data_IF_946247413168
#
_entry.id   IF_946247413168
#
_cell.length_a   1.000
_cell.length_b   1.000
_cell.length_c   1.000
_cell.angle_alpha   90.00
_cell.angle_beta   90.00
_cell.angle_gamma   90.00
#
_symmetry.space_group_name_H-M   'P 1'
#
loop_
_entity.id
_entity.type
_entity.pdbx_description
1 polymer ?
#
# COMPACT_ATOMS: atom_id res chain seq x y z
N UNK A 1 17.41 -3.23 11.35
CA UNK A 1 17.23 -4.22 12.26
C UNK A 1 16.54 -5.33 10.86
N UNK A 2 15.81 -6.38 11.44
CA UNK A 2 15.41 -7.24 10.38
C UNK A 2 14.08 -7.07 9.75
N UNK A 3 12.89 -6.71 11.13
CA UNK A 3 11.86 -5.50 10.08
C UNK A 3 10.84 -4.99 10.80
N UNK A 4 10.75 -3.67 10.37
CA UNK A 4 9.87 -2.66 11.28
C UNK A 4 8.28 -3.51 11.79
N UNK A 5 7.47 -4.18 10.92
CA UNK A 5 6.54 -4.55 11.10
C UNK A 5 6.87 -5.55 12.03
N UNK A 6 7.38 -6.62 12.19
CA UNK A 6 7.72 -7.58 13.45
C UNK A 6 7.86 -7.18 14.84
N UNK A 7 8.94 -5.41 14.67
CA UNK A 7 9.22 -5.00 15.80
C UNK A 7 7.35 -4.54 16.44
N UNK A 8 6.54 -3.83 15.57
CA UNK A 8 5.30 -3.27 15.69
C UNK A 8 4.71 -4.48 16.10
N UNK A 9 4.61 -6.20 15.43
CA UNK A 9 3.99 -6.71 15.69
C UNK A 9 4.03 -7.23 17.64
N UNK A 10 5.08 -7.02 17.96
CA UNK A 10 5.54 -7.36 19.42
C UNK A 10 4.93 -6.18 19.96
N UNK A 11 5.00 -4.99 19.93
CA UNK A 11 5.05 -3.59 20.27
C UNK A 11 3.77 -3.54 20.72
N UNK A 12 2.92 -4.27 19.60
CA UNK A 12 1.63 -4.05 20.26
C UNK A 12 0.82 -5.40 20.59
N UNK A 13 1.80 -6.24 20.92
CA UNK A 13 1.23 -7.39 22.20
C UNK A 13 1.68 -6.41 23.51
N UNK A 14 2.77 -5.73 23.83
CA UNK A 14 2.78 -5.03 24.67
C UNK A 14 1.91 -3.48 25.30
N UNK A 15 1.09 -3.62 24.28
CA UNK A 15 0.05 -2.70 23.72
C UNK A 15 0.23 -1.15 23.77
N UNK A 16 1.31 -1.35 22.77
CA UNK A 16 2.10 0.24 22.41
C UNK A 16 0.78 1.11 21.86
N UNK A 17 0.76 2.05 21.84
CA UNK A 17 -0.78 2.83 21.69
C UNK A 17 -0.73 3.05 19.88
N UNK A 18 -2.29 3.59 19.55
CA UNK A 18 -2.34 3.68 18.07
C UNK A 18 -1.44 4.55 17.65
N UNK A 19 -0.52 5.01 16.77
CA UNK A 19 -0.12 5.95 15.81
C UNK A 19 1.28 5.48 15.88
N UNK A 20 1.90 4.26 16.64
CA UNK A 20 2.95 3.97 17.19
C UNK A 20 3.68 3.88 15.90
N UNK A 21 4.95 4.35 15.53
CA UNK A 21 5.68 3.87 14.26
C UNK A 21 6.87 4.01 14.68
N UNK A 22 7.39 2.64 13.78
CA UNK A 22 9.02 2.31 13.52
C UNK A 22 9.35 2.74 11.78
N UNK A 23 10.57 3.49 12.11
CA UNK A 23 11.57 3.41 11.29
C UNK A 23 12.55 2.87 11.07
N UNK A 24 13.37 2.56 9.85
CA UNK A 24 14.59 1.58 9.86
C UNK A 24 15.48 2.44 8.51
N UNK A 25 16.84 2.67 8.61
CA UNK A 25 17.37 3.00 7.63
C UNK A 25 17.78 1.60 6.34
N UNK A 26 17.82 0.26 7.17
CA UNK A 26 17.65 -0.52 6.83
C UNK A 26 16.87 -2.09 7.48
N UNK A 27 16.48 -2.79 6.55
CA UNK A 27 15.47 -3.91 6.93
C UNK A 27 16.30 -5.63 5.96
N UNK A 28 16.69 -6.32 6.85
CA UNK A 28 17.46 -7.83 6.28
C UNK A 28 16.09 -8.46 6.23
N UNK A 29 15.16 -8.84 6.62
CA UNK A 29 14.07 -9.15 6.89
C UNK A 29 12.93 -8.50 5.90
N UNK A 30 13.21 -7.36 5.08
CA UNK A 30 11.68 -6.81 4.62
C UNK A 30 11.04 -7.71 3.68
N UNK A 31 9.96 -7.71 3.79
CA UNK A 31 9.28 -8.40 3.39
C UNK A 31 8.18 -7.64 2.37
N UNK A 32 7.28 -8.03 0.71
CA UNK A 32 6.41 -7.86 0.39
C UNK A 32 5.80 -8.76 0.32
N UNK A 33 4.69 -8.52 -0.72
CA UNK A 33 3.27 -9.75 -0.57
C UNK A 33 3.55 -11.00 -1.16
N UNK A 34 2.93 -12.26 -0.38
CA UNK A 34 3.01 -13.56 -1.34
C UNK A 34 5.15 -13.76 -0.59
N UNK A 35 5.32 -13.23 -0.05
CA UNK A 35 6.75 -13.48 0.76
C UNK A 35 7.82 -12.75 -0.04
N UNK A 36 7.60 -12.02 -1.18
CA UNK A 36 9.19 -11.77 -2.09
C UNK A 36 9.38 -11.06 -0.90
N UNK A 37 11.08 -10.93 -1.31
CA UNK A 37 12.23 -9.86 -0.34
C UNK A 37 11.44 -8.27 -1.20
N UNK A 38 11.97 -7.26 0.23
CA UNK A 38 11.61 -5.98 -0.12
C UNK A 38 13.66 -5.48 0.46
N UNK A 39 14.43 -5.47 -0.42
CA UNK A 39 16.16 -5.23 -0.44
C UNK A 39 15.93 -3.66 -1.15
N UNK A 40 16.61 -2.81 -0.12
CA UNK A 40 17.14 -1.73 -0.61
C UNK A 40 18.80 -1.56 0.55
N UNK A 41 19.39 -0.58 -0.29
CA UNK A 41 20.66 -0.28 0.11
C UNK A 41 20.29 0.47 1.57
N UNK A 42 21.25 0.45 2.10
CA UNK A 42 20.95 1.18 3.67
C UNK A 42 20.85 2.89 3.45
N UNK A 43 19.92 3.47 3.89
CA UNK A 43 19.67 4.95 3.90
C UNK A 43 19.10 5.33 2.63
N UNK A 44 18.74 4.48 1.81
CA UNK A 44 18.24 4.75 -0.25
C UNK A 44 16.47 4.70 0.13
N UNK A 45 16.18 4.02 1.05
CA UNK A 45 14.53 4.11 1.01
C UNK A 45 14.12 4.34 2.39
N UNK A 46 12.86 4.75 1.79
CA UNK A 46 12.55 5.05 4.00
C UNK A 46 11.44 3.41 3.88
N UNK A 47 11.54 3.05 4.70
CA UNK A 47 11.33 2.03 5.80
C UNK A 47 10.55 2.17 6.85
N UNK A 48 9.01 1.88 6.92
CA UNK A 48 8.26 2.96 7.78
C UNK A 48 7.25 1.33 8.33
N UNK A 49 6.35 1.37 9.54
CA UNK A 49 5.32 0.75 9.54
C UNK A 49 4.73 1.63 10.92
N UNK A 50 3.42 1.77 10.86
CA UNK A 50 2.44 1.94 11.76
C UNK A 50 1.48 1.05 12.48
N UNK A 51 1.87 1.27 14.02
CA UNK A 51 0.32 0.64 14.03
C UNK A 51 -0.90 1.47 14.36
N UNK A 52 -2.31 0.52 14.22
CA UNK A 52 -3.20 1.51 13.87
C UNK A 52 -4.60 0.16 14.60
N UNK A 53 -5.55 0.86 15.72
CA UNK A 53 -6.64 0.95 16.03
C UNK A 53 -7.77 0.61 15.56
N UNK A 54 -8.08 -0.22 14.54
CA UNK A 54 -9.23 0.15 13.42
C UNK A 54 -10.72 -0.26 14.36
N UNK A 55 -11.33 0.89 14.37
CA UNK A 55 -12.78 0.71 15.48
C UNK A 55 -13.75 -0.08 14.53
N UNK A 56 -12.77 -0.90 13.85
CA UNK A 56 -13.95 -1.70 13.08
C UNK A 56 -13.30 -3.40 12.68
N UNK A 57 -14.31 -4.41 12.24
CA UNK A 57 -14.49 -5.90 12.48
C UNK A 57 -12.95 -6.66 11.35
N UNK A 58 -12.26 -6.90 11.36
CA UNK A 58 -11.23 -7.51 10.26
C UNK A 58 -11.79 -7.24 8.78
N UNK A 59 -12.72 -7.90 8.49
CA UNK A 59 -12.80 -7.98 7.10
C UNK A 59 -13.56 -6.33 6.38
N UNK A 60 -13.72 -5.22 6.66
CA UNK A 60 -13.26 -4.15 6.85
C UNK A 60 -12.24 -3.20 6.77
N UNK A 61 -11.35 -3.70 7.35
CA UNK A 61 -9.56 -3.19 7.36
C UNK A 61 -9.46 -3.20 6.01
N UNK A 62 -10.19 -3.86 4.75
CA UNK A 62 -9.41 -3.81 3.70
C UNK A 62 -8.84 -2.28 2.75
N UNK A 63 -9.55 -1.50 3.13
CA UNK A 63 -10.16 -0.25 2.70
C UNK A 63 -8.37 0.54 2.83
N UNK A 64 -7.99 0.19 3.55
CA UNK A 64 -6.41 1.24 4.28
C UNK A 64 -5.69 0.47 3.43
N UNK A 65 -5.54 -0.57 2.87
CA UNK A 65 -4.02 -0.27 2.01
C UNK A 65 -4.36 0.24 0.85
N UNK A 66 -5.90 0.63 -0.09
CA UNK A 66 -5.50 1.76 -1.16
C UNK A 66 -5.43 2.94 -0.43
N UNK A 67 -6.18 3.26 0.79
CA UNK A 67 -5.80 4.46 1.15
C UNK A 67 -4.74 5.11 1.81
N UNK A 68 -4.11 3.74 2.41
CA UNK A 68 -2.32 3.82 2.73
C UNK A 68 -1.63 4.76 1.37
N UNK A 69 -1.93 3.78 0.52
CA UNK A 69 -1.25 3.99 -1.21
C UNK A 69 -1.76 5.49 -1.61
N UNK A 70 -2.99 6.21 -1.10
CA UNK A 70 -3.10 7.27 -1.29
C UNK A 70 -2.13 8.12 -0.79
N UNK A 71 -2.14 8.24 0.64
CA UNK A 71 -1.04 9.26 1.83
C UNK A 71 0.16 8.38 0.74
N UNK A 72 0.70 8.25 0.48
CA UNK A 72 2.05 7.85 -0.04
C UNK A 72 2.44 8.42 -1.85
N UNK A 73 1.24 7.87 -2.34
CA UNK A 73 0.85 9.11 -3.42
C UNK A 73 1.23 10.58 -3.43
N UNK A 74 0.43 11.03 -2.45
CA UNK A 74 0.15 12.43 -1.81
C UNK A 74 1.43 12.98 -1.21
N UNK A 75 2.20 12.15 -0.70
CA UNK A 75 3.54 12.34 0.10
C UNK A 75 4.49 12.83 -0.89
N UNK A 76 4.85 11.78 -1.69
CA UNK A 76 5.77 12.17 -3.14
C UNK A 76 5.40 13.27 -4.03
N UNK A 77 3.81 13.54 -3.98
CA UNK A 77 3.64 14.73 -5.09
C UNK A 77 4.05 15.96 -5.08
N UNK A 78 4.79 15.92 -3.78
CA UNK A 78 5.06 17.33 -3.31
C UNK A 78 6.66 17.32 -4.19
N UNK A 79 7.49 16.22 -4.47
CA UNK A 79 8.52 16.44 -4.79
C UNK A 79 8.55 15.91 -6.67
N UNK A 80 7.88 15.64 -6.93
CA UNK A 80 8.16 15.57 -8.13
C UNK A 80 7.39 16.66 -8.86
N UNK A 81 7.39 16.67 -10.38
CA UNK A 81 6.29 17.52 -11.43
C UNK A 81 5.53 16.29 -12.22
N UNK A 82 5.46 14.75 -12.01
CA UNK A 82 4.41 14.24 -12.54
C UNK A 82 3.41 14.29 -11.17
N UNK A 83 2.54 13.28 -11.73
CA UNK A 83 1.37 12.44 -10.35
C UNK A 83 2.23 10.95 -10.12
N UNK A 84 2.21 10.38 -8.92
CA UNK A 84 1.91 9.08 -8.70
C UNK A 84 0.48 8.51 -8.55
N UNK A 85 0.44 7.17 -9.51
CA UNK A 85 -0.58 6.17 -9.82
C UNK A 85 -0.19 5.40 -8.40
N UNK A 86 -1.74 4.48 -8.25
CA UNK A 86 -1.99 3.74 -7.41
C UNK A 86 -2.49 2.41 -8.29
N UNK A 87 -1.34 1.41 -8.21
CA UNK A 87 -1.99 0.09 -8.89
C UNK A 87 -2.12 -0.90 -7.55
N UNK A 88 -3.88 -1.04 -7.63
CA UNK A 88 -4.25 -2.40 -7.02
C UNK A 88 -3.70 -3.25 -6.96
N UNK A 89 -3.54 -3.93 -5.84
CA UNK A 89 -4.06 -3.21 -4.31
C UNK A 89 -3.08 -2.58 -3.76
N UNK A 90 -1.36 -2.90 -3.90
CA UNK A 90 -0.59 -2.58 -2.75
C UNK A 90 0.34 -1.76 -3.47
N UNK A 91 0.73 -1.24 -4.89
CA UNK A 91 1.64 -0.42 -5.39
C UNK A 91 1.29 1.13 -5.70
N UNK A 92 2.30 1.89 -5.79
CA UNK A 92 2.36 3.46 -6.12
C UNK A 92 3.39 3.01 -6.89
N UNK A 93 2.80 4.09 -8.41
CA UNK A 93 3.86 4.20 -9.44
C UNK A 93 3.89 5.19 -9.81
N UNK A 94 5.21 5.67 -10.31
CA UNK A 94 5.26 6.86 -11.12
C UNK A 94 6.12 6.67 -12.47
N UNK A 95 5.21 7.08 -13.46
CA UNK A 95 5.11 6.84 -15.08
C UNK A 95 5.57 5.37 -15.38
N UNK A 96 4.17 4.41 -14.75
CA UNK A 96 4.09 3.14 -14.73
C UNK A 96 5.46 2.03 -14.69
N UNK A 97 5.74 3.11 -13.43
CA UNK A 97 6.72 2.28 -12.75
C UNK A 97 6.91 2.27 -11.23
N UNK A 98 7.04 0.95 -10.27
CA UNK A 98 6.76 0.84 -8.97
C UNK A 98 7.71 1.64 -8.23
N UNK A 99 7.25 2.54 -7.43
CA UNK A 99 8.42 3.49 -6.47
C UNK A 99 7.88 2.99 -4.77
N UNK A 100 6.84 2.55 -4.60
CA UNK A 100 6.61 2.57 -3.55
C UNK A 100 5.42 0.86 -3.45
N UNK A 101 5.68 0.29 -2.11
CA UNK A 101 4.89 -0.47 -2.00
C UNK A 101 4.19 -0.39 -0.06
N UNK A 102 2.74 -0.83 -0.19
CA UNK A 102 2.00 -1.05 1.26
C UNK A 102 1.47 -2.53 1.84
N UNK A 103 2.08 -2.85 2.39
CA UNK A 103 1.80 -3.87 2.95
C UNK A 103 0.72 -3.86 4.30
N UNK A 104 -0.48 -4.04 4.45
CA UNK A 104 -1.35 -4.56 5.42
C UNK A 104 -1.15 -5.44 6.37
N UNK A 105 -0.98 -6.03 7.71
CA UNK A 105 -1.35 -7.04 8.23
C UNK A 105 -1.99 -6.74 9.83
N UNK A 106 -3.31 -7.62 9.86
CA UNK A 106 -4.45 -6.89 10.62
C UNK A 106 -4.75 -8.00 11.04
N UNK A 107 -5.16 -8.20 12.26
CA UNK A 107 -5.37 -9.64 13.66
C UNK A 107 -6.62 -8.79 14.21
N UNK A 108 -7.90 -9.34 14.56
CA UNK A 108 -8.87 -9.29 15.94
C UNK A 108 -7.83 -8.66 16.75
N UNK A 109 -8.83 -7.30 18.00
CA UNK A 109 -7.80 -6.59 18.88
C UNK A 109 -8.33 -7.77 19.99
N UNK A 110 -7.20 -7.86 21.54
CA UNK A 110 -8.07 -8.47 22.12
C UNK A 110 -8.33 -7.30 23.19
N UNK A 111 -9.13 -7.43 24.22
CA UNK A 111 -9.75 -6.43 25.42
C UNK A 111 -9.12 -5.82 25.34
N UNK A 112 -7.85 -6.19 25.79
CA UNK A 112 -6.79 -4.90 26.56
C UNK A 112 -6.32 -4.03 25.52
N UNK A 113 -6.41 -4.15 24.38
CA UNK A 113 -6.20 -3.46 23.05
C UNK A 113 -7.08 -2.32 22.37
N UNK A 114 -8.40 -2.52 23.06
CA UNK A 114 -9.23 -1.73 22.81
C UNK A 114 -9.26 0.04 24.03
N UNK A 115 -9.48 0.57 22.65
CA UNK A 115 -9.74 1.93 23.11
C UNK A 115 -10.76 2.11 24.49
N UNK A 116 -10.91 3.38 25.45
CA UNK A 116 -12.14 3.46 26.15
C UNK A 116 -13.24 3.69 25.27
N UNK A 117 -14.36 3.04 24.87
CA UNK A 117 -15.51 3.17 24.58
C UNK A 117 -15.24 2.44 22.96
N UNK A 118 -14.13 1.44 22.78
CA UNK A 118 -13.88 1.07 21.07
C UNK A 118 -15.01 0.24 21.39
N UNK A 119 -15.38 -0.27 19.77
CA UNK A 119 -16.41 -1.60 19.84
C UNK A 119 -15.41 -2.97 20.29
N UNK A 120 -16.62 -4.11 20.78
CA UNK A 120 -16.00 -5.09 21.23
C UNK A 120 -14.88 -5.84 20.15
N UNK A 121 -15.52 -5.72 18.68
CA UNK A 121 -15.10 -6.03 17.42
C UNK A 121 -13.56 -5.20 16.85
N UNK A 122 -13.18 -4.68 17.43
CA UNK A 122 -12.11 -3.80 17.29
C UNK A 122 -10.73 -4.72 16.61
N UNK A 123 -9.91 -3.71 15.80
CA UNK A 123 -8.77 -4.53 15.02
C UNK A 123 -7.67 -4.26 14.92
N UNK A 124 -6.95 -4.95 15.33
CA UNK A 124 -5.44 -4.46 15.25
C UNK A 124 -4.68 -4.03 13.83
N UNK A 125 -4.19 -3.06 13.45
CA UNK A 125 -3.53 -2.95 11.66
C UNK A 125 -2.30 -2.44 12.15
N UNK A 126 -1.30 -2.89 11.22
CA UNK A 126 0.24 -2.61 10.87
C UNK A 126 0.09 -2.34 9.29
N UNK A 127 0.02 -1.26 8.95
CA UNK A 127 0.41 -0.69 7.55
C UNK A 127 1.94 -0.79 7.52
N UNK A 128 2.73 -1.01 7.07
CA UNK A 128 4.13 -1.45 6.37
C UNK A 128 4.10 -0.55 5.19
N UNK A 129 5.42 0.34 5.12
CA UNK A 129 5.31 1.00 3.78
C UNK A 129 6.65 1.04 3.77
N UNK A 130 7.20 0.82 2.51
CA UNK A 130 8.41 0.78 1.48
C UNK A 130 8.35 2.08 0.39
N UNK A 131 9.05 2.88 0.57
CA UNK A 131 9.03 4.44 -0.78
C UNK A 131 10.47 3.96 -1.08
N UNK A 132 11.17 3.72 -2.42
CA UNK A 132 12.50 4.36 -2.99
C UNK A 132 12.30 5.52 -2.88
N UNK A 133 13.49 6.20 -2.45
CA UNK A 133 13.64 7.24 -2.02
C UNK A 133 14.94 7.75 -3.06
N UNK A 134 15.83 7.61 -2.54
CA UNK A 134 17.06 7.33 -3.20
C UNK A 134 17.81 6.37 -4.08
N UNK A 135 17.06 5.26 -3.66
CA UNK A 135 17.83 3.91 -4.07
C UNK A 135 17.74 4.19 -5.45
N UNK A 136 19.50 3.53 -6.39
CA UNK A 136 19.96 3.80 -7.55
C UNK A 136 19.14 2.55 -8.31
N UNK A 137 19.04 2.72 -9.84
CA UNK A 137 18.48 1.94 -10.65
C UNK A 137 19.12 0.70 -10.59
N UNK A 138 20.37 0.86 -10.69
CA UNK A 138 21.55 -0.62 -10.78
C UNK A 138 20.84 -1.71 -8.94
N UNK A 139 20.57 -0.99 -7.91
CA UNK A 139 19.56 -1.95 -6.94
C UNK A 139 18.02 -1.80 -7.36
N UNK A 140 17.32 -1.45 -8.52
CA UNK A 140 16.38 -1.91 -8.14
C UNK A 140 15.74 -2.91 -9.27
N UNK A 141 14.97 -3.81 -9.00
CA UNK A 141 13.97 -4.60 -10.40
C UNK A 141 14.11 -3.60 -11.66
N UNK A 142 13.87 -3.72 -12.93
CA UNK A 142 13.57 -3.18 -14.34
C UNK A 142 12.47 -2.52 -14.18
N UNK A 143 11.55 -3.08 -13.12
CA UNK A 143 9.80 -1.91 -13.15
C UNK A 143 9.89 -1.78 -12.58
N UNK A 144 10.94 -1.39 -11.30
CA UNK A 144 10.70 -0.23 -10.09
C UNK A 144 11.51 0.74 -10.60
N UNK A 145 11.23 1.83 -9.66
CA UNK A 145 11.88 3.71 -9.75
C UNK A 145 12.05 3.98 -8.31
N UNK A 146 12.84 4.88 -7.78
CA UNK A 146 13.06 5.61 -6.93
C UNK A 146 12.16 6.84 -6.94
N UNK A 147 11.90 7.90 -5.96
CA UNK A 147 11.42 9.21 -6.24
C UNK A 147 12.67 10.27 -6.48
N UNK A 148 13.90 10.36 -6.27
CA UNK A 148 14.74 11.27 -7.20
C UNK A 148 14.84 11.23 -8.12
N UNK A 149 14.63 9.98 -8.79
CA UNK A 149 14.86 9.57 -10.57
C UNK A 149 13.54 10.60 -11.16
N UNK A 150 13.00 11.22 -10.39
CA UNK A 150 11.99 12.15 -11.18
C UNK A 150 11.63 13.20 -10.39
N UNK A 151 12.20 13.71 -9.11
CA UNK A 151 12.46 15.00 -8.45
C UNK A 151 13.54 16.02 -9.17
N UNK A 152 13.28 17.23 -9.21
CA UNK A 152 14.45 17.86 -9.98
C UNK A 152 15.42 18.27 -8.68
N UNK A 153 14.99 18.20 -7.23
CA UNK A 153 15.90 18.30 -6.35
C UNK A 153 16.02 17.55 -5.52
N UNK A 154 17.56 17.30 -4.56
CA UNK A 154 17.81 16.45 -3.82
C UNK A 154 16.26 15.85 -2.87
N UNK A 155 15.86 14.66 -2.97
CA UNK A 155 14.81 14.11 -1.68
C UNK A 155 15.35 13.89 -1.06
N UNK A 156 14.83 14.62 0.36
CA UNK A 156 15.15 14.42 2.25
C UNK A 156 14.42 13.62 2.49
N UNK A 157 14.55 12.23 2.94
CA UNK A 157 13.83 11.41 3.17
C UNK A 157 13.16 11.48 4.49
N UNK A 158 13.57 12.36 5.57
CA UNK A 158 12.97 13.11 6.25
C UNK A 158 11.89 13.87 6.35
N UNK A 159 12.08 14.66 5.43
CA UNK A 159 10.54 15.73 4.70
C UNK A 159 9.68 14.49 4.47
N UNK A 160 10.01 13.53 3.39
CA UNK A 160 8.93 12.73 2.80
C UNK A 160 8.56 12.10 4.04
N UNK A 161 9.27 11.59 5.23
CA UNK A 161 8.57 11.02 6.71
C UNK A 161 7.18 11.77 7.27
N UNK A 162 7.95 13.35 7.42
CA UNK A 162 6.88 13.63 8.24
C UNK A 162 5.78 14.22 6.99
N UNK A 163 5.69 14.37 5.69
CA UNK A 163 4.59 14.52 4.64
C UNK A 163 3.75 13.62 4.71
N UNK A 164 4.23 12.18 4.91
CA UNK A 164 4.13 10.95 4.53
C UNK A 164 3.00 10.84 6.34
N UNK A 165 3.82 11.20 7.21
CA UNK A 165 3.04 10.98 8.69
C UNK A 165 2.06 11.70 8.90
N UNK A 166 1.53 13.05 8.19
CA UNK A 166 0.61 13.90 8.14
C UNK A 166 -0.42 12.87 7.41
N UNK A 167 -0.18 12.82 6.27
CA UNK A 167 -1.10 12.58 5.13
C UNK A 167 -1.79 10.90 5.66
N UNK A 168 -0.92 9.96 6.45
CA UNK A 168 -1.44 8.43 7.18
C UNK A 168 -2.04 9.12 8.17
N UNK A 169 -1.78 9.95 9.12
CA UNK A 169 -3.04 10.46 10.16
C UNK A 169 -4.34 10.89 9.65
N UNK A 170 -4.69 11.74 8.60
CA UNK A 170 -5.40 12.23 8.51
C UNK A 170 -6.41 11.25 7.73
N UNK A 171 -5.82 10.39 6.78
CA UNK A 171 -6.15 9.34 6.27
C UNK A 171 -7.31 8.35 7.13
N UNK A 172 -6.32 8.00 8.46
CA UNK A 172 -6.62 7.20 9.63
C UNK A 172 -7.84 8.04 10.25
N UNK A 173 -7.60 9.47 10.58
CA UNK A 173 -8.70 9.95 11.12
C UNK A 173 -9.80 9.92 10.37
N UNK A 174 -10.19 9.80 9.11
CA UNK A 174 -11.30 9.94 8.35
C UNK A 174 -11.66 8.38 8.03
N UNK A 175 -10.91 7.08 8.38
CA UNK A 175 -11.25 5.99 8.17
C UNK A 175 -11.66 5.92 9.52
N UNK A 176 -11.58 6.16 10.57
CA UNK A 176 -12.09 6.21 12.01
C UNK A 176 -13.16 6.54 12.33
N UNK A 177 -13.82 7.55 11.76
CA UNK A 177 -15.19 8.50 11.27
C UNK A 177 -15.69 7.72 10.24
N UNK A 178 -15.28 6.85 9.64
CA UNK A 178 -16.18 6.42 8.76
C UNK A 178 -16.68 7.40 7.54
N UNK A 179 -15.65 8.19 6.92
CA UNK A 179 -15.78 9.65 6.10
C UNK A 179 -14.77 8.85 4.86
N UNK A 180 -14.59 7.92 4.50
CA UNK A 180 -13.15 7.23 3.37
C UNK A 180 -13.78 7.80 1.81
N UNK A 181 -15.43 7.81 1.96
CA UNK A 181 -15.43 8.18 0.43
C UNK A 181 -14.56 9.31 -0.79
N UNK A 182 -14.68 10.17 0.50
CA UNK A 182 -13.33 11.51 -0.26
C UNK A 182 -11.83 11.04 -0.89
N UNK A 183 -11.52 10.24 0.07
CA UNK A 183 -10.39 9.43 -0.35
C UNK A 183 -10.33 8.28 -1.14
N UNK A 184 -11.42 7.94 -0.99
CA UNK A 184 -11.63 6.33 -1.91
C UNK A 184 -12.00 7.09 -3.03
N UNK A 185 -12.76 8.40 -3.52
CA UNK A 185 -12.62 9.11 -5.22
C UNK A 185 -11.43 9.24 -5.48
N UNK A 186 -10.65 9.72 -4.52
CA UNK A 186 -9.25 10.05 -5.13
C UNK A 186 -8.48 9.02 -5.40
N UNK A 187 -8.59 7.69 -4.83
CA UNK A 187 -7.65 6.73 -5.39
C UNK A 187 -7.92 6.45 -6.34
N UNK A 188 -9.63 6.56 -6.83
CA UNK A 188 -10.29 6.30 -8.10
C UNK A 188 -9.67 7.22 -9.10
N UNK A 189 -9.66 8.17 -8.82
CA UNK A 189 -8.74 9.28 -10.05
C UNK A 189 -7.23 8.98 -10.22
N UNK A 190 -6.71 8.68 -9.03
CA UNK A 190 -5.34 7.99 -9.39
C UNK A 190 -5.34 6.44 -9.52
N UNK A 191 -6.33 5.84 -9.70
CA UNK A 191 -6.04 4.55 -10.34
C UNK A 191 -5.55 4.10 -11.36
N UNK A 192 -4.21 2.74 -11.61
CA UNK A 192 -3.38 2.96 -13.03
C UNK A 192 -4.97 2.18 -13.36
N UNK A 193 -3.88 1.78 -14.52
CA UNK A 193 -5.32 1.28 -15.73
C UNK A 193 -6.96 1.23 -15.70
N UNK A 194 -7.17 2.42 -15.27
CA UNK A 194 -8.59 2.45 -15.18
C UNK A 194 -9.36 2.70 -16.41
N UNK A 195 -10.16 1.97 -16.17
CA UNK A 195 -10.97 1.65 -17.81
C UNK A 195 -10.16 0.70 -18.94
N UNK A 196 -9.32 0.09 -18.28
CA UNK A 196 -8.23 -0.93 -19.66
C UNK A 196 -8.53 -2.04 -19.18
N UNK A 197 -8.50 -2.76 -20.18
CA UNK A 197 -8.34 -4.32 -20.22
C UNK A 197 -7.22 -5.31 -19.48
N UNK A 198 -7.57 -5.32 -18.04
CA UNK A 198 -6.64 -6.17 -17.23
C UNK A 198 -7.24 -7.69 -17.03
N UNK A 199 -5.30 -8.28 -16.28
CA UNK A 199 -6.06 -9.69 -15.98
C UNK A 199 -5.69 -9.59 -14.46
N UNK A 200 -6.24 -10.02 -13.54
CA UNK A 200 -6.34 -10.43 -12.11
C UNK A 200 -5.57 -11.96 -11.58
N UNK A 201 -4.73 -12.23 -11.18
CA UNK A 201 -4.34 -13.50 -10.69
C UNK A 201 -4.62 -13.45 -9.44
N UNK A 202 -5.16 -14.21 -8.71
CA UNK A 202 -5.59 -14.66 -7.47
C UNK A 202 -5.38 -16.40 -7.44
N UNK A 203 -4.49 -16.62 -6.80
CA UNK A 203 -3.73 -18.43 -6.92
C UNK A 203 -4.03 -18.73 -8.35
N UNK A 204 -4.60 -19.96 -8.08
CA UNK A 204 -5.19 -20.55 -9.70
C UNK A 204 -6.45 -19.78 -10.03
N UNK A 205 -6.90 -18.90 -9.84
CA UNK A 205 -8.06 -17.82 -10.61
C UNK A 205 -7.36 -17.01 -11.14
N UNK A 206 -7.96 -16.81 -12.67
CA UNK A 206 -7.92 -15.65 -13.16
C UNK A 206 -9.01 -14.79 -14.21
N UNK A 207 -8.78 -13.97 -13.62
CA UNK A 207 -9.91 -12.78 -14.10
C UNK A 207 -9.54 -12.05 -14.89
N UNK A 208 -9.91 -11.83 -15.89
CA UNK A 208 -10.40 -11.04 -17.29
C UNK A 208 -11.44 -10.14 -17.32
N UNK A 209 -10.93 -8.76 -17.31
CA UNK A 209 -12.09 -7.87 -17.73
C UNK A 209 -11.44 -6.25 -17.40
N UNK A 210 -12.59 -5.51 -17.64
CA UNK A 210 -12.26 -4.22 -17.76
C UNK A 210 -12.15 -3.38 -16.43
N UNK A 211 -10.82 -2.43 -15.76
CA UNK A 211 -10.71 -2.33 -14.66
C UNK A 211 -11.58 -1.17 -14.56
N UNK A 212 -12.70 -1.05 -13.38
CA UNK A 212 -13.47 0.49 -13.34
C UNK A 212 -12.82 1.13 -12.42
N UNK A 213 -13.12 0.84 -10.78
CA UNK A 213 -12.76 1.26 -9.87
C UNK A 213 -12.27 0.66 -8.30
N UNK A 214 -11.86 0.76 -7.50
CA UNK A 214 -11.99 0.27 -6.05
C UNK A 214 -13.12 0.83 -5.51
N UNK A 215 -13.86 -0.63 -4.64
CA UNK A 215 -14.73 -0.06 -3.47
C UNK A 215 -14.34 0.26 -2.22
N UNK A 216 -15.78 0.41 -1.43
CA UNK A 216 -15.95 0.69 -0.15
C UNK A 216 -14.78 -0.16 0.40
N UNK A 217 -14.64 -1.33 0.56
CA UNK A 217 -13.59 -2.38 1.40
C UNK A 217 -13.10 -2.32 0.90
N UNK A 218 -12.36 -1.85 0.03
CA UNK A 218 -10.90 -1.61 -0.70
C UNK A 218 -10.89 -2.97 -1.79
N UNK A 219 -11.95 -3.50 -2.63
CA UNK A 219 -11.85 -4.51 -3.56
C UNK A 219 -11.90 -3.93 -4.85
N UNK A 220 -11.12 -4.76 -6.08
CA UNK A 220 -11.38 -4.52 -7.18
C UNK A 220 -12.57 -4.58 -7.89
N UNK A 221 -12.68 -3.54 -8.84
CA UNK A 221 -14.17 -3.71 -9.35
C UNK A 221 -13.83 -4.01 -10.80
N UNK A 222 -13.74 -5.22 -11.55
CA UNK A 222 -14.16 -5.12 -13.07
C UNK A 222 -15.27 -5.21 -13.32
N UNK A 223 -15.50 -5.07 -15.16
CA UNK A 223 -16.62 -5.71 -15.77
C UNK A 223 -16.07 -7.14 -16.75
N UNK A 224 -16.60 -7.72 -16.24
CA UNK A 224 -16.58 -9.15 -17.24
C UNK A 224 -17.99 -9.63 -17.63
N UNK A 225 -17.75 -9.90 -19.27
CA UNK A 225 -18.71 -10.13 -19.95
C UNK A 225 -20.16 -8.98 -19.45
N UNK A 226 -19.87 -7.69 -19.28
CA UNK A 226 -20.89 -6.86 -18.89
C UNK A 226 -21.22 -6.65 -17.63
N UNK A 227 -20.91 -7.73 -16.49
CA UNK A 227 -21.28 -7.50 -15.30
C UNK A 227 -20.10 -7.20 -14.47
N UNK A 228 -20.31 -6.66 -13.07
CA UNK A 228 -19.70 -6.46 -12.01
C UNK A 228 -19.17 -7.19 -11.69
N UNK A 229 -17.70 -7.52 -11.37
CA UNK A 229 -17.03 -8.72 -10.42
C UNK A 229 -16.09 -7.83 -9.58
N UNK A 230 -16.22 -8.03 -8.02
CA UNK A 230 -15.60 -7.68 -7.07
C UNK A 230 -14.40 -8.45 -7.05
N UNK A 231 -12.88 -8.09 -6.91
CA UNK A 231 -11.68 -9.33 -6.40
C UNK A 231 -11.10 -8.47 -5.23
N UNK A 232 -11.10 -9.60 -4.21
CA UNK A 232 -10.19 -8.78 -2.93
C UNK A 232 -8.78 -9.16 -2.63
N UNK A 233 -8.52 -10.12 -3.87
CA UNK A 233 -7.11 -10.73 -3.10
C UNK A 233 -6.52 -11.03 -4.79
N UNK A 234 -4.99 -10.46 -5.14
CA UNK A 234 -4.20 -10.78 -6.49
C UNK A 234 -3.37 -10.19 -6.58
N UNK A 235 -3.10 -10.13 -8.23
CA UNK A 235 -2.41 -9.50 -8.83
C UNK A 235 -2.39 -8.77 -9.68
N UNK A 236 -2.67 -7.53 -9.95
CA UNK A 236 -3.15 -7.26 -11.44
C UNK A 236 -1.93 -6.59 -12.52
N UNK A 237 -2.36 -7.27 -13.37
CA UNK A 237 -1.28 -7.15 -14.71
C UNK A 237 -1.61 -6.32 -15.90
N UNK A 238 -1.54 -5.14 -16.37
CA UNK A 238 -2.10 -4.88 -18.25
C UNK A 238 -2.30 -6.34 -18.72
N UNK A 239 -3.35 -6.41 -20.00
CA UNK A 239 -3.27 -7.50 -20.71
C UNK A 239 -3.29 -7.33 -22.31
N UNK A 240 -2.18 -8.24 -22.85
CA UNK A 240 -2.02 -9.56 -22.60
C UNK A 240 -0.37 -10.14 -22.37
N UNK A 241 -0.04 -11.26 -21.81
CA UNK A 241 1.35 -11.60 -21.68
C UNK A 241 1.60 -11.84 -23.40
N UNK A 242 3.06 -11.61 -23.18
CA UNK A 242 3.45 -12.21 -24.34
C UNK A 242 3.32 -13.49 -24.52
N UNK A 243 3.15 -14.73 -25.28
CA UNK A 243 2.85 -15.88 -25.17
C UNK A 243 4.06 -16.27 -24.80
N UNK A 244 4.05 -17.34 -23.87
CA UNK A 244 5.22 -17.59 -23.58
C UNK A 244 5.25 -18.90 -24.59
N UNK A 245 6.73 -18.54 -25.58
CA UNK A 245 7.16 -19.58 -26.36
C UNK A 245 7.26 -20.80 -25.58
N UNK A 246 6.34 -21.92 -26.08
CA UNK A 246 6.22 -23.26 -25.54
C UNK A 246 7.78 -23.14 -26.23
N UNK A 247 8.46 -24.36 -24.81
CA UNK A 247 9.22 -24.70 -25.59
C UNK A 247 9.64 -26.28 -26.12
N UNK A 248 9.72 -26.41 -27.54
CA UNK A 248 9.45 -27.72 -28.32
C UNK A 248 10.72 -28.24 -27.82
#
# INVERSE_FOLDING_TARGET
MTSTMDLLSSLAQDAAPSGTTVVADLQTGGRGRSGRAWTTPPGAALLMSTLLRAPCPLAECGVLAPLAGLAVARSIDSSIDSACEIKWPNDVLIEGRKVAGVLISARTGAPSDALPGALPESSVVIVGIGINVTTEPSALPPEATSVQQHARRPVNRTDLLDELGVALESIYADFCAGQVDGALVDVNKRLAFRDQEVIVEDGPREIRGRLRRVDEDGGLVLVVDGEPVTVRSGELTRGPRPVRAGHI
#
